data_IF_165405122373
#
_entry.id   IF_165405122373
#
_cell.length_a   1.000
_cell.length_b   1.000
_cell.length_c   1.000
_cell.angle_alpha   90.00
_cell.angle_beta   90.00
_cell.angle_gamma   90.00
#
_symmetry.space_group_name_H-M   'P 1'
#
loop_
_entity.id
_entity.type
_entity.pdbx_description
1 polymer ?
#
# COMPACT_ATOMS: atom_id res chain seq x y z
N UNK A 1 8.39 -6.07 8.50
CA UNK A 1 9.11 -6.77 7.19
C UNK A 1 8.89 -8.22 7.51
N UNK A 2 8.68 -8.44 5.92
CA UNK A 2 8.85 -9.99 6.24
C UNK A 2 9.06 -10.40 4.83
N UNK A 3 10.16 -11.99 4.95
CA UNK A 3 10.50 -12.10 3.37
C UNK A 3 10.11 -13.40 3.09
N UNK A 4 9.41 -13.84 2.21
CA UNK A 4 9.00 -15.14 1.97
C UNK A 4 10.11 -16.59 2.62
N UNK A 5 10.14 -16.59 3.46
CA UNK A 5 11.19 -17.83 4.39
C UNK A 5 10.22 -19.31 3.70
N UNK A 6 8.69 -19.66 4.04
CA UNK A 6 8.27 -20.52 3.68
C UNK A 6 8.25 -20.86 2.50
N UNK A 7 8.67 -20.48 1.60
CA UNK A 7 8.84 -21.16 0.09
C UNK A 7 10.38 -21.44 -0.15
N UNK A 8 10.62 -22.68 -0.49
CA UNK A 8 12.24 -22.69 -1.18
C UNK A 8 12.33 -22.06 -2.83
N UNK A 9 12.87 -20.79 -2.84
CA UNK A 9 12.85 -20.28 -4.16
C UNK A 9 13.29 -21.26 -5.11
N UNK A 10 12.57 -21.67 -6.61
CA UNK A 10 13.02 -21.88 -7.62
C UNK A 10 14.55 -21.81 -7.63
N UNK A 11 15.68 -22.75 -7.48
CA UNK A 11 16.87 -22.54 -7.58
C UNK A 11 17.65 -22.20 -6.11
N UNK A 12 17.19 -22.86 -4.97
CA UNK A 12 17.70 -22.62 -4.14
C UNK A 12 18.13 -21.23 -3.44
N UNK A 13 17.64 -19.83 -3.40
CA UNK A 13 18.12 -18.56 -2.69
C UNK A 13 17.70 -18.19 -2.03
N UNK A 14 17.94 -17.41 -0.91
CA UNK A 14 17.07 -16.84 -0.28
C UNK A 14 16.33 -15.39 -1.08
N UNK A 15 14.76 -15.24 -1.14
CA UNK A 15 14.21 -14.11 -1.28
C UNK A 15 15.22 -13.05 -0.89
N UNK A 16 15.32 -11.79 -1.70
CA UNK A 16 15.38 -10.56 -0.94
C UNK A 16 14.60 -9.74 -0.12
N UNK A 17 13.39 -10.21 -1.13
CA UNK A 17 12.19 -9.11 -0.56
C UNK A 17 11.93 -7.62 -1.33
N UNK A 18 12.37 -7.31 -2.31
CA UNK A 18 12.80 -6.06 -2.47
C UNK A 18 11.80 -5.27 -3.16
N UNK A 19 10.75 -5.95 -3.64
CA UNK A 19 9.13 -5.56 -3.99
C UNK A 19 8.48 -5.94 -2.92
N UNK A 20 8.51 -7.38 -2.74
CA UNK A 20 7.69 -8.45 -1.39
C UNK A 20 8.52 -8.21 -0.15
N UNK A 21 8.38 -7.63 0.65
CA UNK A 21 8.06 -6.38 0.91
C UNK A 21 9.16 -5.14 1.55
N UNK A 22 9.71 -5.06 0.81
CA UNK A 22 11.13 -3.86 1.05
C UNK A 22 10.27 -2.67 0.24
N UNK A 23 9.61 -3.04 -0.39
CA UNK A 23 8.95 -1.79 -0.98
C UNK A 23 8.19 -0.88 0.43
N UNK A 24 6.84 -1.50 0.19
CA UNK A 24 5.90 -1.01 1.28
C UNK A 24 6.58 -0.67 2.59
N UNK A 25 7.93 -1.04 3.25
CA UNK A 25 8.34 -1.11 4.21
C UNK A 25 8.90 0.62 4.06
N UNK A 26 9.74 0.72 2.95
CA UNK A 26 9.87 2.18 2.24
C UNK A 26 9.35 3.35 2.52
N UNK A 27 7.86 2.95 1.88
CA UNK A 27 7.12 3.54 1.98
C UNK A 27 6.43 3.99 3.20
N UNK A 28 6.42 3.42 4.30
CA UNK A 28 6.10 3.15 5.27
C UNK A 28 6.55 4.41 6.15
N UNK A 29 8.58 4.42 6.06
CA UNK A 29 9.24 4.99 7.21
C UNK A 29 9.40 5.97 6.41
N UNK A 30 8.60 6.33 4.89
CA UNK A 30 9.12 8.28 4.67
C UNK A 30 7.97 8.65 5.52
N UNK A 31 6.50 8.13 4.56
CA UNK A 31 5.60 8.86 4.94
C UNK A 31 5.90 8.99 6.74
N UNK A 32 6.23 7.90 7.52
CA UNK A 32 6.24 8.10 9.13
C UNK A 32 7.17 9.10 9.30
N UNK A 33 8.63 9.69 8.20
CA UNK A 33 9.11 10.81 8.65
C UNK A 33 8.39 11.62 8.40
N UNK A 34 7.99 12.00 6.92
CA UNK A 34 6.94 13.65 6.28
C UNK A 34 6.39 13.70 7.74
N UNK A 35 5.23 12.75 8.01
CA UNK A 35 4.11 13.02 8.98
C UNK A 35 4.85 13.48 10.64
N UNK A 36 5.87 12.78 10.93
CA UNK A 36 6.69 13.39 12.07
C UNK A 36 7.25 15.11 12.26
N UNK A 37 6.69 15.40 10.90
CA UNK A 37 7.13 16.84 10.58
C UNK A 37 6.03 17.94 10.85
N UNK A 38 5.00 17.57 11.39
CA UNK A 38 4.05 18.38 11.83
C UNK A 38 3.16 17.77 12.83
N UNK A 39 2.14 18.61 13.22
CA UNK A 39 1.61 18.39 14.75
C UNK A 39 -0.14 17.98 13.84
N UNK A 40 -0.83 16.55 13.98
CA UNK A 40 -1.92 15.97 13.79
C UNK A 40 -3.12 16.29 14.50
N UNK A 41 -4.34 16.32 14.77
CA UNK A 41 -5.83 16.17 15.91
C UNK A 41 -5.68 15.17 16.05
N UNK A 42 -4.98 13.64 15.52
CA UNK A 42 -5.07 12.52 15.93
C UNK A 42 -4.32 11.90 16.05
N UNK A 43 -3.96 10.62 17.09
CA UNK A 43 -2.88 10.17 16.90
C UNK A 43 -2.46 9.55 15.33
N UNK A 44 -1.04 9.55 14.90
CA UNK A 44 -0.65 8.61 13.91
C UNK A 44 0.25 7.49 14.27
N UNK A 45 0.48 6.00 13.90
CA UNK A 45 1.08 5.28 14.31
C UNK A 45 1.63 4.66 12.82
N UNK A 46 2.74 4.63 12.69
CA UNK A 46 3.56 3.40 11.48
C UNK A 46 4.43 2.06 12.15
N UNK A 47 3.44 0.96 11.64
CA UNK A 47 3.79 -0.03 12.03
C UNK A 47 4.27 -0.90 10.89
N UNK A 48 5.24 -1.71 11.01
CA UNK A 48 6.25 -3.17 10.56
C UNK A 48 5.89 -4.32 11.08
N UNK A 49 4.88 -4.88 10.58
CA UNK A 49 4.35 -6.64 11.02
C UNK A 49 5.74 -7.55 10.50
N UNK A 50 5.46 -8.41 11.33
CA UNK A 50 6.46 -9.45 11.11
C UNK A 50 5.43 -10.86 10.90
N UNK A 51 6.17 -11.54 10.51
CA UNK A 51 5.15 -12.83 9.78
C UNK A 51 3.72 -12.89 9.18
N UNK A 52 4.02 -11.93 8.24
CA UNK A 52 2.53 -11.55 7.14
C UNK A 52 2.68 -12.97 6.59
N UNK A 53 3.61 -14.00 5.85
CA UNK A 53 3.52 -14.67 4.86
C UNK A 53 2.82 -16.02 5.46
N UNK A 54 3.29 -15.85 7.02
CA UNK A 54 3.12 -17.53 8.07
C UNK A 54 1.23 -16.71 8.02
N UNK A 55 0.65 -16.21 7.36
CA UNK A 55 -0.79 -15.74 7.48
C UNK A 55 -1.19 -14.61 8.54
N UNK A 56 -0.31 -13.40 8.72
CA UNK A 56 -0.35 -12.15 9.19
C UNK A 56 -0.30 -11.62 10.67
N UNK A 57 0.44 -13.22 11.46
CA UNK A 57 0.14 -13.60 12.36
C UNK A 57 0.82 -11.97 13.30
N UNK A 58 1.35 -11.28 12.62
CA UNK A 58 1.76 -10.11 13.77
C UNK A 58 0.32 -9.00 13.55
N UNK A 59 0.37 -8.68 12.63
CA UNK A 59 -1.12 -7.55 12.51
C UNK A 59 -2.05 -7.95 13.44
N UNK A 60 -2.37 -9.63 13.19
CA UNK A 60 -3.49 -9.89 13.73
C UNK A 60 -3.53 -9.91 15.05
N UNK A 61 -1.89 -10.28 15.92
CA UNK A 61 -1.74 -9.88 17.51
C UNK A 61 -2.10 -8.85 17.61
N UNK A 62 -1.73 -7.88 16.85
CA UNK A 62 -1.73 -6.33 17.17
C UNK A 62 -3.23 -6.05 17.67
N UNK A 63 -3.93 -6.21 16.53
CA UNK A 63 -5.57 -5.93 16.22
C UNK A 63 -6.63 -6.75 17.51
N UNK A 64 -5.82 -7.92 17.96
CA UNK A 64 -6.34 -8.41 18.87
C UNK A 64 -6.53 -8.12 20.52
N UNK A 65 -5.04 -7.59 20.42
CA UNK A 65 -5.02 -6.67 21.79
C UNK A 65 -4.61 -5.06 21.78
N UNK A 66 -5.58 -4.98 20.80
CA UNK A 66 -6.23 -3.52 21.10
C UNK A 66 -7.10 -3.45 22.45
N UNK A 67 -6.97 -2.32 23.19
CA UNK A 67 -8.38 -2.31 23.95
C UNK A 67 -9.36 -1.78 23.57
N UNK A 68 -10.38 -2.15 23.89
CA UNK A 68 -12.07 -1.99 23.98
C UNK A 68 -12.22 -0.55 23.59
N UNK A 69 -11.54 0.56 23.89
CA UNK A 69 -11.58 1.58 23.81
C UNK A 69 -11.00 2.41 22.30
N UNK A 70 -9.93 1.49 21.55
CA UNK A 70 -8.95 1.88 21.07
C UNK A 70 -10.37 1.86 19.80
N UNK A 71 -10.04 3.17 18.95
CA UNK A 71 -10.80 3.44 17.84
C UNK A 71 -9.43 3.63 16.66
N UNK A 72 -9.48 3.14 15.81
CA UNK A 72 -8.49 3.24 14.83
C UNK A 72 -9.46 3.69 13.64
N UNK A 73 -9.44 4.86 12.95
CA UNK A 73 -10.00 5.66 12.43
C UNK A 73 -10.23 5.27 10.43
N UNK A 74 -8.69 5.03 10.42
CA UNK A 74 -8.17 3.90 8.98
C UNK A 74 -6.74 3.54 9.40
N UNK A 75 -6.64 2.53 8.65
CA UNK A 75 -5.57 1.69 8.01
C UNK A 75 -5.03 2.01 7.07
N UNK A 76 -3.82 2.41 6.51
CA UNK A 76 -2.75 2.41 5.44
C UNK A 76 -1.98 1.35 5.38
N UNK A 77 -1.95 0.34 4.24
CA UNK A 77 -1.31 -1.07 4.13
C UNK A 77 -0.50 -0.55 2.54
N UNK A 78 0.47 -1.28 2.43
CA UNK A 78 1.86 -0.80 1.52
C UNK A 78 2.46 -2.59 1.42
N UNK A 79 2.12 -3.01 0.59
CA UNK A 79 2.31 -4.09 0.42
C UNK A 79 2.76 -4.37 -1.34
N UNK A 80 3.69 -4.88 -1.96
CA UNK A 80 4.39 -4.62 -2.99
C UNK A 80 4.20 -3.48 -4.14
N UNK A 81 4.78 -2.60 -3.40
CA UNK A 81 4.20 -1.24 -4.05
C UNK A 81 5.44 -0.47 -4.75
N UNK A 82 4.73 0.86 -5.41
CA UNK A 82 5.85 1.78 -5.86
C UNK A 82 6.59 1.30 -6.99
N UNK A 83 6.17 0.05 -8.18
CA UNK A 83 6.39 -0.56 -9.13
C UNK A 83 5.84 0.59 -9.85
N UNK A 84 6.60 1.81 -10.88
CA UNK A 84 5.79 2.42 -11.96
C UNK A 84 6.10 1.97 -13.54
N UNK A 85 5.29 1.04 -13.88
CA UNK A 85 5.76 0.14 -15.15
C UNK A 85 5.66 1.40 -16.45
N UNK A 86 6.99 1.21 -17.08
CA UNK A 86 6.62 2.19 -18.71
C UNK A 86 6.03 1.84 -19.69
N UNK A 87 5.56 0.07 -19.45
CA UNK A 87 4.93 -0.21 -21.08
C UNK A 87 3.58 -0.80 -20.09
N UNK A 88 2.82 -0.12 -21.25
CA UNK A 88 1.25 -0.44 -21.35
C UNK A 88 1.01 -1.81 -20.80
N UNK A 89 0.44 -2.36 -19.45
CA UNK A 89 -0.41 -3.63 -18.79
C UNK A 89 -0.86 -4.34 -20.45
N UNK A 90 -0.59 -5.98 -20.10
CA UNK A 90 -1.85 -6.60 -20.73
C UNK A 90 -2.94 -6.42 -21.02
N UNK A 91 -3.37 -6.41 -21.88
CA UNK A 91 -5.06 -6.63 -22.62
C UNK A 91 -5.80 -7.04 -21.36
N UNK A 92 -6.36 -6.03 -20.85
CA UNK A 92 -7.29 -6.56 -19.78
C UNK A 92 -6.89 -5.91 -18.56
N UNK A 93 -6.11 -5.10 -18.29
CA UNK A 93 -5.51 -4.66 -17.24
C UNK A 93 -5.34 -2.82 -17.46
N UNK A 94 -6.03 -1.70 -16.93
CA UNK A 94 -5.91 -0.35 -16.72
C UNK A 94 -4.24 -0.26 -16.96
N UNK A 95 -4.08 1.24 -17.69
CA UNK A 95 -2.98 1.96 -17.72
C UNK A 95 -2.49 1.94 -16.35
N UNK A 96 -2.93 1.56 -14.79
CA UNK A 96 -2.47 1.70 -13.89
C UNK A 96 -1.13 0.95 -13.11
N UNK A 97 -0.08 1.83 -12.97
CA UNK A 97 0.43 1.23 -12.36
C UNK A 97 0.54 1.22 -10.85
N UNK A 98 0.01 1.96 -10.25
CA UNK A 98 -0.66 2.20 -9.17
C UNK A 98 -1.45 2.06 -8.60
N UNK A 99 -2.27 1.26 -7.30
CA UNK A 99 -3.46 0.82 -7.17
C UNK A 99 -3.99 1.12 -5.56
N UNK A 100 -5.36 1.89 -5.21
CA UNK A 100 -5.90 1.62 -3.99
C UNK A 100 -6.83 0.91 -4.30
N UNK A 101 -7.22 -0.02 -3.09
CA UNK A 101 -8.25 -0.64 -2.89
C UNK A 101 -9.18 -0.13 -1.25
N UNK A 102 -10.12 0.24 -1.23
CA UNK A 102 -10.72 0.63 -0.11
C UNK A 102 -11.69 -0.33 0.31
N UNK A 103 -11.76 -0.53 1.84
CA UNK A 103 -12.48 -1.43 2.57
C UNK A 103 -13.85 -0.89 3.79
N UNK A 104 -14.35 -0.57 3.96
CA UNK A 104 -14.85 0.31 4.97
C UNK A 104 -16.00 -0.82 5.96
N UNK A 105 -15.55 -0.12 7.29
CA UNK A 105 -16.49 -0.64 8.02
C UNK A 105 -17.56 -0.96 7.93
N UNK A 106 -18.52 -0.16 7.32
CA UNK A 106 -19.80 0.23 6.59
C UNK A 106 -19.85 0.67 5.34
N UNK A 107 -21.25 1.05 4.66
CA UNK A 107 -21.02 1.62 3.81
C UNK A 107 -21.26 3.14 3.66
N UNK A 108 -21.65 3.32 5.08
CA UNK A 108 -21.13 5.38 4.86
C UNK A 108 -19.66 5.68 4.89
N UNK A 109 -19.21 4.59 5.88
CA UNK A 109 -17.63 4.59 6.05
C UNK A 109 -16.71 4.70 4.79
N UNK A 110 -17.26 3.60 4.36
CA UNK A 110 -16.60 3.14 2.71
C UNK A 110 -17.16 4.24 1.89
N UNK A 111 -18.47 5.02 1.84
CA UNK A 111 -18.97 6.09 1.13
C UNK A 111 -17.75 6.87 1.23
N UNK A 112 -17.73 7.56 2.62
CA UNK A 112 -16.30 8.65 3.20
C UNK A 112 -14.59 8.48 2.62
N UNK A 113 -14.69 7.20 2.86
CA UNK A 113 -12.85 6.62 2.34
C UNK A 113 -13.04 7.15 0.79
N UNK A 114 -13.81 6.53 -0.03
CA UNK A 114 -13.93 6.70 -1.48
C UNK A 114 -13.99 7.80 -1.90
N UNK A 115 -14.75 8.92 -1.30
CA UNK A 115 -14.73 10.38 -1.48
C UNK A 115 -13.14 10.95 -1.43
N UNK A 116 -12.31 10.62 0.18
CA UNK A 116 -11.14 10.83 0.49
C UNK A 116 -9.93 10.47 -0.94
N UNK A 117 -10.24 9.29 -1.13
CA UNK A 117 -9.44 8.62 -2.26
C UNK A 117 -9.67 9.75 -3.59
N UNK A 118 -10.82 9.73 -3.71
CA UNK A 118 -10.89 10.68 -5.03
C UNK A 118 -10.74 12.36 -5.29
N UNK A 119 -10.98 12.78 -3.86
CA UNK A 119 -10.29 14.16 -4.13
C UNK A 119 -8.71 13.96 -4.21
N UNK A 120 -7.92 13.36 -3.39
CA UNK A 120 -6.56 13.07 -3.70
C UNK A 120 -6.31 12.84 -4.93
N UNK A 121 -6.88 12.19 -5.42
CA UNK A 121 -6.50 11.33 -7.27
C UNK A 121 -7.16 11.80 -8.26
N UNK A 122 -8.14 12.35 -7.84
CA UNK A 122 -8.75 13.07 -9.33
C UNK A 122 -8.63 14.45 -9.17
N UNK A 123 -8.76 15.06 -7.95
CA UNK A 123 -8.71 16.56 -7.72
C UNK A 123 -7.14 17.58 -7.58
N UNK A 124 -6.58 16.57 -6.70
CA UNK A 124 -5.01 17.22 -6.10
C UNK A 124 -4.18 16.57 -7.47
N UNK A 125 -4.23 15.39 -7.65
CA UNK A 125 -3.13 15.12 -8.62
C UNK A 125 -3.21 15.32 -9.89
N UNK A 126 -4.44 16.15 -10.35
CA UNK A 126 -4.45 17.03 -11.74
C UNK A 126 -3.38 17.21 -11.81
N UNK A 127 -3.09 18.06 -10.93
CA UNK A 127 -1.98 19.37 -10.80
C UNK A 127 -0.30 18.83 -11.12
N UNK A 128 -0.22 17.60 -11.04
CA UNK A 128 1.37 16.67 -11.02
C UNK A 128 1.58 16.71 -12.57
N UNK A 129 2.04 17.12 -13.05
CA UNK A 129 2.96 17.10 -14.34
C UNK A 129 3.78 15.65 -14.77
N UNK A 130 3.57 14.35 -14.10
CA UNK A 130 3.80 13.26 -14.50
C UNK A 130 2.56 12.73 -14.72
N UNK A 131 2.50 12.64 -16.33
CA UNK A 131 1.50 11.62 -16.97
C UNK A 131 1.02 10.25 -16.68
N UNK A 132 2.25 9.73 -16.15
CA UNK A 132 2.65 8.28 -16.07
C UNK A 132 2.61 7.92 -14.94
N UNK A 133 1.78 8.80 -14.08
CA UNK A 133 1.39 8.06 -12.81
C UNK A 133 -0.20 8.38 -12.63
N UNK A 134 -0.71 7.36 -13.49
CA UNK A 134 -1.77 7.27 -13.12
C UNK A 134 -2.17 5.90 -11.77
N UNK A 135 -3.09 6.29 -10.73
CA UNK A 135 -3.82 5.31 -9.59
C UNK A 135 -4.85 5.49 -9.84
N UNK A 136 -5.52 3.91 -10.21
CA UNK A 136 -6.42 3.16 -10.22
C UNK A 136 -6.64 3.10 -8.63
N UNK A 137 -8.04 3.44 -8.53
CA UNK A 137 -9.18 3.16 -7.17
C UNK A 137 -10.20 2.46 -7.38
N UNK A 138 -10.39 1.46 -6.82
CA UNK A 138 -11.72 0.55 -6.54
C UNK A 138 -12.04 0.42 -5.51
N UNK A 139 -13.20 0.26 -4.75
CA UNK A 139 -13.43 -0.83 -3.38
C UNK A 139 -13.55 -1.88 -3.88
N UNK A 140 -12.66 -2.79 -2.88
CA UNK A 140 -12.64 -3.79 -3.04
C UNK A 140 -12.78 -4.51 -1.56
N UNK A 141 -13.26 -5.96 -1.24
CA UNK A 141 -12.92 -6.39 -0.34
C UNK A 141 -11.83 -7.90 -0.53
N UNK A 142 -10.59 -7.63 -0.92
CA UNK A 142 -9.68 -8.92 -0.77
C UNK A 142 -8.92 -8.96 0.66
N UNK A 143 -8.81 -9.89 0.85
CA UNK A 143 -7.73 -10.30 2.47
C UNK A 143 -7.07 -11.16 1.66
N UNK A 144 -5.80 -9.74 1.04
CA UNK A 144 -4.33 -10.78 0.72
C UNK A 144 -3.14 -10.00 1.03
N UNK A 145 -3.50 -9.10 2.72
CA UNK A 145 -2.38 -8.76 3.28
C UNK A 145 -2.63 -8.36 4.79
N UNK A 146 -1.85 -7.70 5.34
CA UNK A 146 -1.86 -7.66 6.67
C UNK A 146 -3.55 -6.19 7.08
N UNK A 147 -3.49 -5.93 5.64
CA UNK A 147 -5.18 -5.11 5.56
C UNK A 147 -6.16 -5.91 6.32
N UNK A 148 -6.34 -7.32 6.11
CA UNK A 148 -7.07 -8.11 6.45
C UNK A 148 -7.48 -8.32 7.36
N UNK A 149 -6.42 -8.38 8.70
CA UNK A 149 -6.41 -8.19 10.15
C UNK A 149 -7.19 -7.02 10.35
N UNK A 150 -7.33 -5.97 9.94
CA UNK A 150 -8.05 -4.82 10.23
C UNK A 150 -9.42 -4.46 9.57
N UNK A 151 -9.75 -5.47 8.15
CA UNK A 151 -10.87 -5.20 7.97
C UNK A 151 -11.77 -6.25 8.40
N UNK A 152 -11.24 -6.98 8.81
CA UNK A 152 -11.89 -8.81 9.12
C UNK A 152 -12.88 -7.97 10.75
N UNK A 153 -12.19 -6.72 11.04
CA UNK A 153 -12.66 -6.41 12.82
C UNK A 153 -12.91 -5.08 12.66
N UNK A 154 -13.92 -4.79 11.58
CA UNK A 154 -14.72 -3.87 11.11
C UNK A 154 -13.84 -2.41 11.04
N UNK A 155 -12.42 -2.24 10.40
CA UNK A 155 -11.45 -1.11 10.76
C UNK A 155 -11.92 -0.44 9.13
N UNK A 156 -11.85 0.86 8.93
CA UNK A 156 -11.32 0.86 7.39
C UNK A 156 -10.00 0.92 7.03
N UNK A 157 -9.94 0.85 5.87
CA UNK A 157 -8.84 0.02 5.69
C UNK A 157 -8.43 0.72 3.90
N UNK A 158 -7.37 1.11 3.63
CA UNK A 158 -6.60 1.68 2.33
C UNK A 158 -5.31 0.52 2.13
N UNK A 159 -5.63 -0.29 0.82
CA UNK A 159 -4.59 -0.71 0.56
C UNK A 159 -3.71 -0.74 -0.70
N UNK A 160 -2.92 -0.30 -0.62
CA UNK A 160 -1.61 0.05 -1.67
C UNK A 160 -1.30 -0.81 -2.30
N UNK A 161 -1.01 -0.97 -3.67
CA UNK A 161 -0.24 -2.19 -4.38
C UNK A 161 -0.19 -1.75 -5.81
N UNK A 162 0.75 -1.82 -6.63
CA UNK A 162 1.47 -1.98 -7.71
C UNK A 162 0.61 -2.91 -8.73
N UNK A 163 0.58 -2.97 -9.95
CA UNK A 163 0.34 -3.23 -11.21
C UNK A 163 -0.90 -3.88 -11.13
N UNK A 164 -2.61 -3.08 -10.25
CA UNK A 164 -3.61 -3.54 -10.55
C UNK A 164 -3.33 -4.56 -9.14
N UNK A 165 -2.58 -5.12 -8.30
CA UNK A 165 -2.54 -5.89 -7.37
C UNK A 165 -2.46 -7.59 -8.09
N UNK A 166 -1.93 -7.46 -9.31
CA UNK A 166 -2.34 -8.98 -10.00
C UNK A 166 -0.40 -9.39 -10.19
N UNK A 167 -0.41 -9.84 -9.16
CA UNK A 167 0.98 -11.19 -8.91
C UNK A 167 1.63 -11.54 -10.25
N UNK A 168 0.81 -11.77 -11.45
CA UNK A 168 0.96 -12.20 -12.65
C UNK A 168 1.70 -11.20 -13.13
N UNK A 169 2.13 -9.75 -13.20
CA UNK A 169 2.92 -8.75 -13.44
C UNK A 169 4.75 -9.15 -12.69
N UNK A 170 4.19 -9.96 -11.50
CA UNK A 170 5.62 -9.76 -10.65
C UNK A 170 6.21 -11.45 -10.74
N UNK A 171 6.66 -11.69 -11.43
CA UNK A 171 7.12 -13.27 -11.76
C UNK A 171 8.08 -13.91 -10.85
N UNK A 172 8.05 -12.50 -10.31
CA UNK A 172 8.96 -13.01 -9.06
C UNK A 172 9.53 -13.13 -7.58
N UNK A 173 7.69 -12.60 -7.61
CA UNK A 173 7.02 -13.16 -6.48
C UNK A 173 7.20 -14.62 -5.61
N UNK A 174 8.00 -14.28 -4.28
CA UNK A 174 8.68 -15.23 -3.31
C UNK A 174 9.64 -16.01 -4.31
N UNK A 175 10.49 -15.56 -5.13
CA UNK A 175 11.63 -16.17 -5.72
C UNK A 175 12.89 -15.31 -5.24
N UNK A 176 13.85 -16.17 -5.31
CA UNK A 176 15.34 -15.62 -5.25
C UNK A 176 15.62 -14.19 -6.09
N UNK A 177 15.06 -14.05 -7.34
CA UNK A 177 14.66 -12.79 -8.18
C UNK A 177 14.59 -11.50 -7.37
N UNK A 178 13.21 -11.50 -7.11
CA UNK A 178 12.86 -10.77 -6.32
C UNK A 178 13.72 -9.34 -5.77
N UNK A 179 14.68 -8.83 -6.32
CA UNK A 179 15.53 -7.95 -5.77
C UNK A 179 15.68 -6.70 -6.55
N UNK A 180 16.13 -5.49 -6.19
CA UNK A 180 16.25 -4.23 -6.76
C UNK A 180 16.58 -3.76 -8.09
N UNK A 181 17.52 -4.82 -8.43
CA UNK A 181 17.87 -4.42 -9.76
C UNK A 181 16.98 -5.35 -10.53
N UNK A 182 16.23 -5.96 -10.62
CA UNK A 182 15.00 -6.43 -10.88
C UNK A 182 13.90 -5.15 -11.06
N UNK A 183 13.58 -4.91 -9.76
CA UNK A 183 12.85 -3.46 -9.47
C UNK A 183 12.63 -2.67 -10.64
N UNK A 184 14.11 -2.23 -10.68
CA UNK A 184 14.58 -0.87 -11.26
C UNK A 184 14.24 -1.50 -12.92
N UNK A 185 14.62 -2.91 -13.43
CA UNK A 185 14.30 -3.35 -14.82
C UNK A 185 12.68 -3.31 -15.10
N UNK A 186 12.07 -3.71 -14.06
CA UNK A 186 10.52 -3.73 -14.79
C UNK A 186 10.43 -2.43 -14.33
N UNK A 187 10.76 -1.05 -13.61
CA UNK A 187 10.42 0.17 -13.85
C UNK A 187 10.64 1.10 -14.77
N UNK A 188 11.77 0.03 -15.55
CA UNK A 188 12.41 0.46 -16.98
C UNK A 188 13.68 2.16 -16.78
N UNK A 189 13.93 1.93 -14.96
CA UNK A 189 14.89 3.05 -14.28
C UNK A 189 14.78 3.64 -12.97
N UNK A 190 15.80 3.43 -12.49
CA UNK A 190 15.95 4.18 -11.50
C UNK A 190 14.86 5.13 -10.88
N UNK A 191 15.00 6.30 -12.16
CA UNK A 191 14.17 7.41 -11.61
C UNK A 191 12.70 7.36 -11.84
N UNK A 192 12.42 6.40 -12.92
CA UNK A 192 10.94 6.10 -12.78
C UNK A 192 10.24 5.54 -11.44
N UNK A 193 11.63 4.33 -10.73
CA UNK A 193 10.61 3.65 -9.72
C UNK A 193 10.60 4.75 -8.50
N UNK A 194 11.77 5.86 -8.21
CA UNK A 194 11.67 6.55 -7.94
C UNK A 194 10.34 7.58 -8.02
N UNK A 195 9.61 7.75 -9.12
CA UNK A 195 8.46 8.77 -9.08
C UNK A 195 7.05 7.54 -8.54
N UNK A 196 7.56 6.69 -8.72
CA UNK A 196 6.42 5.65 -8.23
C UNK A 196 6.40 5.66 -6.66
N UNK A 197 7.73 5.45 -5.92
CA UNK A 197 7.39 5.96 -4.46
C UNK A 197 7.10 7.09 -3.96
N UNK A 198 7.74 8.12 -5.02
CA UNK A 198 7.47 9.74 -4.21
C UNK A 198 5.68 9.79 -4.36
N UNK A 199 5.02 9.09 -5.65
CA UNK A 199 3.72 9.49 -6.18
C UNK A 199 2.92 8.62 -4.65
N UNK A 200 3.58 7.13 -4.24
CA UNK A 200 2.89 7.05 -2.94
C UNK A 200 3.09 7.55 -1.98
N UNK A 201 3.68 8.03 -1.60
CA UNK A 201 4.47 8.92 -0.52
C UNK A 201 3.54 10.31 -0.45
N UNK A 202 3.37 10.74 -1.33
CA UNK A 202 2.51 12.18 -1.58
C UNK A 202 1.07 12.00 -1.16
N UNK A 203 0.56 10.80 -2.08
CA UNK A 203 -1.03 10.46 -2.25
C UNK A 203 -1.65 9.96 -0.46
N UNK A 204 -0.85 9.47 -0.22
CA UNK A 204 -0.94 8.97 1.18
C UNK A 204 -0.44 10.42 2.53
N UNK A 205 -0.02 11.18 2.42
CA UNK A 205 -0.08 12.02 3.00
C UNK A 205 -1.42 12.98 2.72
N UNK A 206 -1.77 12.99 1.80
CA UNK A 206 -3.16 13.60 1.28
C UNK A 206 -3.99 12.64 1.79
N UNK A 207 -3.73 11.64 1.89
CA UNK A 207 -4.77 10.83 2.09
C UNK A 207 -5.15 11.36 3.87
N UNK A 208 -4.14 11.12 5.18
CA UNK A 208 -4.03 11.05 6.32
C UNK A 208 -4.19 12.75 6.87
N UNK A 209 -3.75 13.90 5.88
CA UNK A 209 -4.69 15.63 5.86
C UNK A 209 -5.99 15.06 6.07
N UNK A 210 -6.67 14.39 4.78
CA UNK A 210 -8.40 14.57 4.68
C UNK A 210 -8.91 13.72 5.72
N UNK A 211 -7.90 12.59 5.90
CA UNK A 211 -8.60 11.62 7.32
C UNK A 211 -8.59 12.38 8.85
N UNK A 212 -7.38 13.53 8.84
CA UNK A 212 -7.42 14.40 10.17
C UNK A 212 -7.98 15.23 10.43
N UNK A 213 -8.54 16.04 8.69
CA UNK A 213 -9.13 17.43 8.99
C UNK A 213 -11.11 16.65 9.22
N UNK A 214 -11.26 15.70 9.49
CA UNK A 214 -12.30 15.52 9.69
C UNK A 214 -13.34 14.88 10.35
N UNK A 215 -14.11 15.65 11.04
CA UNK A 215 -14.24 15.43 12.26
C UNK A 215 -14.87 14.28 12.67
N UNK A 216 -14.99 13.85 14.19
CA UNK A 216 -15.42 12.58 14.58
C UNK A 216 -17.16 12.67 14.70
N UNK A 217 -17.94 12.44 14.40
CA UNK A 217 -19.29 12.63 13.76
C UNK A 217 -20.04 11.42 14.47
#
# INVERSE_FOLDING_TARGET
FDVAYAFTPPGGGTSEGANDDTSGSTVSMEVAQAIASREWDHTVAAALWACEEEGLLGSAAFVSHLPENQSIKAYMNFDMVSLNYPIVPPPGYGPYDLGIATAGANEDNLSQMNEWVRMVVEDEMSFSDTPQNDIHWASEETCASDHCSFFTNDYATFNFFSAGGDISFWQEWHSGTDNLDFMVTKAGGSDNLGDGFNTLVWTSLNLFIHIDNTDDS
#
